data_IF_541006768121
#
_entry.id   IF_541006768121
#
_cell.length_a   1.000
_cell.length_b   1.000
_cell.length_c   1.000
_cell.angle_alpha   90.00
_cell.angle_beta   90.00
_cell.angle_gamma   90.00
#
_symmetry.space_group_name_H-M   'P 1'
#
loop_
_entity.id
_entity.type
_entity.pdbx_description
1 polymer ?
#
# COMPACT_ATOMS: atom_id res chain seq x y z
N UNK A 1 -15.74 -15.37 -0.10
CA UNK A 1 -15.22 -15.96 -1.20
C UNK A 1 -15.42 -15.70 -2.72
N UNK A 2 -16.83 -15.89 -2.64
CA UNK A 2 -17.38 -15.46 -3.97
C UNK A 2 -17.38 -14.23 -4.60
N UNK A 3 -17.38 -13.21 -4.08
CA UNK A 3 -17.09 -11.63 -4.44
C UNK A 3 -15.36 -11.49 -4.88
N UNK A 4 -15.12 -12.17 -4.21
CA UNK A 4 -13.45 -11.98 -4.81
C UNK A 4 -13.25 -12.73 -6.01
N UNK A 5 -13.78 -14.12 -6.12
CA UNK A 5 -14.03 -14.78 -7.48
C UNK A 5 -14.77 -13.75 -8.32
N UNK A 6 -15.74 -13.36 -8.49
CA UNK A 6 -17.02 -13.04 -9.46
C UNK A 6 -15.86 -11.68 -9.63
N UNK A 7 -15.47 -10.79 -8.69
CA UNK A 7 -14.78 -9.72 -9.19
C UNK A 7 -13.48 -10.18 -10.19
N UNK A 8 -13.02 -11.44 -9.69
CA UNK A 8 -11.91 -11.50 -10.87
C UNK A 8 -12.07 -12.18 -11.93
N UNK A 9 -12.97 -12.92 -12.57
CA UNK A 9 -13.57 -13.39 -13.50
C UNK A 9 -14.52 -11.81 -14.46
N UNK A 10 -14.63 -11.21 -13.83
CA UNK A 10 -15.13 -9.99 -14.44
C UNK A 10 -14.13 -9.09 -14.47
N UNK A 11 -12.42 -9.72 -14.65
CA UNK A 11 -11.22 -8.54 -15.16
C UNK A 11 -11.08 -7.95 -13.87
N UNK A 12 -11.17 -7.86 -12.36
CA UNK A 12 -10.77 -7.14 -11.76
C UNK A 12 -9.35 -7.69 -10.82
N UNK A 13 -8.06 -7.36 -11.66
CA UNK A 13 -7.04 -8.22 -11.18
C UNK A 13 -6.15 -7.35 -10.25
N UNK A 14 -6.60 -6.15 -9.94
CA UNK A 14 -5.92 -5.08 -8.24
C UNK A 14 -6.53 -5.72 -7.19
N UNK A 15 -6.36 -6.08 -6.24
CA UNK A 15 -6.84 -6.72 -4.81
C UNK A 15 -5.81 -5.63 -3.67
N UNK A 16 -6.45 -4.62 -2.96
CA UNK A 16 -6.08 -3.71 -2.49
C UNK A 16 -6.17 -4.01 -1.25
N UNK A 17 -4.90 -4.15 0.08
CA UNK A 17 -5.36 -5.08 1.03
C UNK A 17 -4.79 -3.81 1.90
N UNK A 18 -4.45 -3.83 3.28
CA UNK A 18 -3.73 -3.47 4.35
C UNK A 18 -3.42 -4.17 6.15
N UNK A 19 -2.64 -4.12 6.30
CA UNK A 19 -2.21 -5.06 7.70
C UNK A 19 -3.95 -4.71 8.55
N UNK A 20 -3.99 -3.30 8.54
CA UNK A 20 -4.55 -2.88 9.72
C UNK A 20 -6.40 -3.48 9.10
N UNK A 21 -6.76 -4.19 7.88
CA UNK A 21 -7.65 -3.74 7.41
C UNK A 21 -8.61 -4.81 7.95
N UNK A 22 -10.01 -4.52 8.28
CA UNK A 22 -11.20 -5.68 8.55
C UNK A 22 -11.90 -5.18 9.74
N UNK A 23 -12.41 -5.83 10.61
CA UNK A 23 -12.85 -5.69 11.90
C UNK A 23 -12.29 -6.27 13.26
N UNK A 24 -11.01 -6.76 12.68
CA UNK A 24 -9.83 -7.30 13.42
C UNK A 24 -8.95 -6.60 12.59
N UNK A 25 -7.63 -6.41 13.12
CA UNK A 25 -6.38 -5.97 12.21
C UNK A 25 -5.88 -7.48 12.07
N UNK A 26 -5.44 -7.14 10.75
CA UNK A 26 -5.38 -8.59 9.85
C UNK A 26 -6.27 -9.08 8.96
N UNK A 27 -7.56 -9.43 9.80
CA UNK A 27 -8.54 -10.28 9.17
C UNK A 27 -9.37 -10.00 7.56
N UNK A 28 -8.39 -9.01 6.92
CA UNK A 28 -9.07 -8.68 5.72
C UNK A 28 -7.69 -9.72 4.73
N UNK A 29 -6.50 -9.63 5.21
CA UNK A 29 -5.50 -10.13 4.41
C UNK A 29 -5.71 -12.19 5.08
N UNK A 30 -6.12 -12.05 6.43
CA UNK A 30 -6.27 -13.48 6.62
C UNK A 30 -7.35 -14.09 5.60
N UNK A 31 -8.46 -13.94 5.58
CA UNK A 31 -9.49 -14.01 4.40
C UNK A 31 -9.30 -13.76 2.77
N UNK A 32 -8.06 -13.00 2.55
CA UNK A 32 -8.00 -13.11 1.36
C UNK A 32 -7.11 -14.25 1.26
N UNK A 33 -5.93 -14.35 1.90
CA UNK A 33 -4.93 -15.31 2.11
C UNK A 33 -5.66 -16.95 2.31
N UNK A 34 -7.15 -17.22 2.94
CA UNK A 34 -7.82 -18.69 2.30
C UNK A 34 -8.36 -18.55 1.15
N UNK A 35 -8.90 -17.42 0.69
CA UNK A 35 -9.09 -17.62 -0.85
C UNK A 35 -8.39 -17.66 -1.94
N UNK A 36 -6.66 -17.07 -1.60
CA UNK A 36 -5.31 -18.06 -2.54
C UNK A 36 -5.08 -19.11 -2.06
N UNK A 37 -5.24 -19.43 -1.08
CA UNK A 37 -4.90 -20.80 -0.70
C UNK A 37 -5.67 -21.95 -1.17
N UNK A 38 -7.18 -22.04 -1.22
CA UNK A 38 -8.42 -22.40 -1.89
C UNK A 38 -8.50 -22.51 -2.89
N UNK A 39 -8.57 -21.62 -3.87
CA UNK A 39 -9.09 -21.16 -4.70
C UNK A 39 -7.68 -20.83 -5.99
N UNK A 40 -7.26 -19.58 -5.37
CA UNK A 40 -7.29 -18.63 -6.38
C UNK A 40 -5.44 -18.57 -6.48
N UNK A 41 -4.94 -19.32 -5.81
CA UNK A 41 -3.24 -19.38 -6.27
C UNK A 41 -3.13 -20.09 -7.57
N UNK A 42 -3.64 -20.83 -8.36
CA UNK A 42 -3.07 -20.96 -9.76
C UNK A 42 -3.20 -19.64 -10.69
N UNK A 43 -3.54 -18.63 -10.48
CA UNK A 43 -4.32 -17.43 -11.04
C UNK A 43 -3.22 -16.08 -10.58
N UNK A 44 -2.26 -16.76 -9.56
CA UNK A 44 -1.53 -15.85 -8.99
C UNK A 44 -0.61 -14.81 -9.82
N UNK A 45 -0.37 -14.85 -10.97
CA UNK A 45 0.71 -14.26 -11.62
C UNK A 45 -0.27 -13.64 -12.37
N UNK A 46 -1.41 -13.42 -12.54
CA UNK A 46 -2.41 -12.66 -13.29
C UNK A 46 -3.12 -11.71 -12.38
N UNK A 47 -2.52 -11.21 -11.09
CA UNK A 47 -3.37 -10.73 -10.04
C UNK A 47 -2.00 -9.96 -9.75
N UNK A 48 -2.37 -8.39 -9.01
CA UNK A 48 -1.99 -7.28 -8.98
C UNK A 48 -2.34 -7.40 -7.23
N UNK A 49 -1.54 -7.79 -6.34
CA UNK A 49 -1.76 -7.36 -5.48
C UNK A 49 -1.07 -6.42 -4.33
N UNK A 50 -1.54 -5.95 -3.33
CA UNK A 50 -0.93 -4.73 -3.10
C UNK A 50 -1.58 -4.59 -1.08
N UNK A 51 -0.43 -4.66 -0.27
CA UNK A 51 -0.85 -4.18 0.94
C UNK A 51 -0.04 -3.09 1.45
N UNK A 52 -0.30 -2.80 3.00
CA UNK A 52 0.17 -0.93 3.34
C UNK A 52 0.99 -1.35 4.80
N UNK A 53 1.38 -0.98 5.45
CA UNK A 53 1.71 -0.60 6.92
C UNK A 53 1.65 0.80 7.18
N UNK A 54 1.29 1.35 8.13
CA UNK A 54 1.44 3.01 8.50
C UNK A 54 0.31 3.24 10.18
N UNK A 55 -0.18 2.43 10.42
CA UNK A 55 -1.31 2.39 11.55
C UNK A 55 -0.86 1.22 12.60
N UNK A 56 -1.65 1.03 13.56
CA UNK A 56 -1.44 0.47 15.11
C UNK A 56 -1.77 -1.03 14.69
N UNK A 57 -0.79 -1.78 15.00
CA UNK A 57 -0.97 -3.04 14.94
C UNK A 57 -0.79 -3.87 15.93
N UNK A 58 -0.26 -3.67 17.31
CA UNK A 58 0.29 -4.18 18.12
C UNK A 58 0.88 -3.51 19.38
N UNK A 59 0.50 -3.39 20.22
CA UNK A 59 0.81 -2.74 21.31
C UNK A 59 2.33 -2.73 21.79
N UNK A 60 2.81 -1.10 22.06
CA UNK A 60 4.49 -1.17 22.01
C UNK A 60 4.83 -0.21 21.04
N UNK A 61 6.21 0.25 21.06
CA UNK A 61 7.24 1.20 20.60
C UNK A 61 7.08 0.78 18.93
N UNK A 62 6.86 -0.43 18.51
CA UNK A 62 7.03 -0.36 17.10
C UNK A 62 6.25 -1.42 16.49
N UNK A 63 4.52 -1.01 16.98
CA UNK A 63 3.86 -1.25 16.36
C UNK A 63 3.06 -0.84 15.32
N UNK A 64 3.72 0.95 15.05
CA UNK A 64 2.68 1.47 14.69
C UNK A 64 3.92 2.35 13.53
N UNK A 65 3.06 2.88 12.72
CA UNK A 65 3.90 4.12 11.82
C UNK A 65 4.61 3.68 10.97
N UNK A 66 6.06 4.44 10.66
CA UNK A 66 7.18 4.38 9.85
C UNK A 66 8.51 3.72 9.55
N UNK A 67 8.80 3.04 10.87
CA UNK A 67 10.13 2.87 10.95
C UNK A 67 10.13 2.05 10.42
N UNK A 68 11.41 1.00 10.29
CA UNK A 68 12.49 0.29 9.44
C UNK A 68 11.74 -1.29 9.69
N UNK A 69 12.09 -0.74 11.25
CA UNK A 69 11.77 -2.41 11.67
C UNK A 69 9.81 -2.66 11.50
N UNK A 70 9.25 -1.70 11.81
CA UNK A 70 7.81 -1.80 11.79
C UNK A 70 7.40 -1.91 10.15
N UNK A 71 7.62 -1.47 9.48
CA UNK A 71 7.67 -1.86 7.89
C UNK A 71 7.72 -3.24 7.41
N UNK A 72 9.06 -3.95 8.32
CA UNK A 72 9.78 -4.97 7.64
C UNK A 72 8.49 -6.19 8.48
N UNK A 73 8.83 -5.93 9.77
CA UNK A 73 7.60 -6.89 11.02
C UNK A 73 6.39 -7.12 10.44
N UNK A 74 6.06 -5.69 9.60
CA UNK A 74 4.27 -5.65 9.14
C UNK A 74 4.29 -6.57 7.75
N UNK A 75 5.60 -6.29 6.80
CA UNK A 75 4.98 -7.59 6.22
C UNK A 75 5.76 -8.57 5.82
N UNK A 76 5.92 -9.40 6.55
CA UNK A 76 6.20 -10.30 6.78
C UNK A 76 5.26 -11.11 7.47
N UNK A 77 4.18 -10.27 8.70
CA UNK A 77 3.34 -10.30 9.40
C UNK A 77 2.20 -10.27 7.86
N UNK A 78 2.13 -9.64 6.79
CA UNK A 78 0.87 -9.39 6.18
C UNK A 78 1.29 -10.63 5.48
N UNK A 79 2.67 -10.75 4.28
CA UNK A 79 2.96 -11.66 3.56
C UNK A 79 1.86 -13.49 4.70
N UNK A 80 2.51 -13.73 5.62
CA UNK A 80 1.85 -14.94 6.56
C UNK A 80 0.35 -15.25 6.32
N UNK A 81 -0.06 -13.74 6.85
CA UNK A 81 -1.81 -14.12 6.53
C UNK A 81 -2.36 -13.63 5.46
N UNK A 82 -1.82 -13.46 3.97
CA UNK A 82 -1.98 -13.65 2.43
C UNK A 82 -1.83 -15.35 1.96
N UNK A 83 -0.91 -15.98 2.75
CA UNK A 83 -0.09 -16.92 1.94
C UNK A 83 0.72 -16.83 0.76
N UNK A 84 1.61 -15.14 0.82
CA UNK A 84 2.02 -15.15 -0.32
C UNK A 84 3.54 -15.22 -0.05
N UNK A 85 4.44 -15.61 -0.86
CA UNK A 85 5.81 -14.78 -0.97
C UNK A 85 6.46 -13.56 -1.04
N UNK A 86 5.57 -13.06 -1.85
CA UNK A 86 5.76 -11.58 -2.35
C UNK A 86 4.37 -10.92 -2.41
N UNK A 87 4.38 -9.37 -2.32
CA UNK A 87 3.21 -8.72 -3.08
C UNK A 87 3.96 -7.59 -4.40
N UNK A 88 2.77 -7.30 -4.96
CA UNK A 88 3.26 -6.22 -6.10
C UNK A 88 3.24 -5.24 -5.84
N UNK A 89 3.01 -5.14 -4.81
CA UNK A 89 2.71 -3.20 -3.98
C UNK A 89 3.00 -3.25 -2.68
N UNK A 90 3.96 -2.67 -2.06
CA UNK A 90 4.33 -2.34 -0.27
C UNK A 90 4.06 -0.92 -0.63
N UNK A 91 3.12 -0.83 0.30
CA UNK A 91 2.79 0.93 0.47
C UNK A 91 3.28 1.10 2.03
N UNK A 92 3.75 2.68 2.44
CA UNK A 92 3.80 2.79 3.31
C UNK A 92 2.54 3.58 3.80
N UNK A 93 1.90 3.51 4.65
CA UNK A 93 0.20 4.03 4.37
C UNK A 93 -0.27 5.14 4.75
N UNK A 94 0.76 5.98 5.59
CA UNK A 94 0.77 7.13 5.86
C UNK A 94 1.76 7.67 6.45
N UNK A 95 2.23 9.35 6.07
CA UNK A 95 3.44 10.29 6.32
C UNK A 95 4.05 9.30 7.78
N UNK A 96 4.68 9.27 8.66
CA UNK A 96 5.45 9.60 9.92
C UNK A 96 6.49 10.65 10.21
N UNK A 97 5.65 11.48 10.97
CA UNK A 97 6.47 12.60 11.46
C UNK A 97 7.38 12.72 12.83
N UNK A 98 7.79 11.30 13.18
CA UNK A 98 8.66 11.20 13.98
C UNK A 98 9.90 10.78 13.49
N UNK A 99 9.64 9.56 12.89
CA UNK A 99 10.63 8.83 12.09
C UNK A 99 11.34 9.56 11.23
N UNK A 100 12.54 9.96 11.09
CA UNK A 100 13.19 10.23 10.21
C UNK A 100 12.47 9.92 8.33
N UNK A 101 12.11 10.62 7.94
CA UNK A 101 11.45 10.03 6.12
C UNK A 101 12.18 9.29 5.91
N UNK A 102 13.68 9.60 5.45
CA UNK A 102 14.83 8.77 4.76
C UNK A 102 14.70 7.22 5.37
N UNK A 103 14.34 6.71 6.52
CA UNK A 103 14.79 5.56 7.34
C UNK A 103 13.28 4.55 6.45
N UNK A 104 12.34 5.67 6.63
CA UNK A 104 11.09 4.84 5.58
C UNK A 104 11.26 4.48 4.58
N UNK A 105 11.55 5.59 3.94
CA UNK A 105 11.82 4.94 2.51
C UNK A 105 13.14 4.17 2.02
N UNK A 106 14.11 4.17 2.85
CA UNK A 106 15.24 3.49 2.68
C UNK A 106 14.54 1.57 3.14
N UNK A 107 13.66 1.46 4.13
CA UNK A 107 12.95 0.23 4.12
C UNK A 107 12.43 -0.23 3.29
N UNK A 108 11.81 0.83 2.34
CA UNK A 108 11.16 0.32 1.10
C UNK A 108 11.59 -0.09 0.16
N UNK A 109 13.01 0.60 -0.44
CA UNK A 109 13.69 0.29 -1.05
C UNK A 109 14.60 -0.83 -0.62
N UNK A 110 15.13 -1.16 0.48
CA UNK A 110 15.32 -2.77 0.60
C UNK A 110 14.56 -3.64 0.49
N UNK A 111 12.95 -3.57 1.12
CA UNK A 111 11.87 -4.15 1.02
C UNK A 111 11.74 -4.87 -0.64
N UNK A 112 12.06 -3.80 -1.84
CA UNK A 112 12.09 -3.95 -2.99
C UNK A 112 13.09 -5.19 -3.35
N UNK A 113 14.38 -4.61 -2.51
CA UNK A 113 15.93 -5.54 -2.60
C UNK A 113 15.72 -7.10 -2.58
N UNK A 114 14.70 -6.84 -1.19
CA UNK A 114 14.92 -8.69 -0.64
C UNK A 114 13.78 -9.41 -1.00
N UNK A 115 13.58 -8.71 -2.53
CA UNK A 115 11.92 -9.32 -3.07
C UNK A 115 11.01 -9.81 -3.06
N UNK A 116 10.74 -9.08 -2.03
CA UNK A 116 9.29 -9.24 -0.88
C UNK A 116 7.87 -7.97 -1.34
N UNK A 117 8.58 -7.33 -2.20
CA UNK A 117 7.42 -6.66 -3.17
C UNK A 117 8.55 -6.24 -4.61
N UNK A 118 7.70 -6.27 -5.56
CA UNK A 118 8.20 -6.04 -6.71
C UNK A 118 8.04 -4.20 -6.67
N UNK A 119 7.15 -3.68 -6.29
CA UNK A 119 7.18 -1.88 -6.32
C UNK A 119 6.38 -1.59 -5.21
N UNK A 120 7.01 -0.20 -5.26
CA UNK A 120 6.62 0.86 -3.54
C UNK A 120 5.53 1.63 -4.04
N UNK A 121 4.52 1.88 -2.92
CA UNK A 121 3.50 3.44 -3.23
C UNK A 121 3.66 3.96 -2.01
N UNK A 122 3.29 5.17 -1.99
CA UNK A 122 3.28 5.81 -0.55
C UNK A 122 1.81 6.37 -1.00
N UNK A 123 0.84 6.87 0.50
CA UNK A 123 -0.67 7.08 1.12
C UNK A 123 -0.32 7.67 1.42
N UNK A 124 -1.15 9.10 1.70
CA UNK A 124 -1.11 9.72 2.68
C UNK A 124 -0.31 10.62 3.06
N UNK A 125 0.58 11.06 2.03
CA UNK A 125 1.99 11.88 2.54
C UNK A 125 1.36 13.42 2.10
N UNK A 126 1.78 14.22 2.91
CA UNK A 126 1.91 15.96 2.31
C UNK A 126 2.68 16.15 1.00
N UNK A 127 2.24 17.09 0.44
CA UNK A 127 2.65 17.60 -0.90
C UNK A 127 4.08 18.03 -0.93
N UNK A 128 3.78 18.85 -0.12
CA UNK A 128 5.52 19.59 0.45
C UNK A 128 6.63 18.81 0.76
N UNK A 129 6.20 16.71 0.93
CA UNK A 129 7.05 15.88 1.22
C UNK A 129 7.78 15.19 -0.14
N UNK A 130 6.43 15.46 -1.04
CA UNK A 130 6.30 14.22 -2.01
C UNK A 130 7.84 14.46 -3.14
N UNK A 131 7.69 15.34 -3.37
CA UNK A 131 9.28 15.55 -4.25
C UNK A 131 10.64 14.95 -3.83
N UNK A 132 10.78 15.12 -2.18
CA UNK A 132 11.80 14.23 -1.68
C UNK A 132 11.82 13.17 -1.70
N UNK A 133 10.60 12.76 -1.60
CA UNK A 133 10.15 11.00 -1.03
C UNK A 133 10.42 10.65 -3.03
N UNK A 134 9.75 11.34 -3.66
CA UNK A 134 10.27 10.45 -5.09
C UNK A 134 11.71 10.59 -5.23
N UNK A 135 12.42 11.81 -5.42
CA UNK A 135 13.84 11.70 -5.55
C UNK A 135 14.61 10.63 -4.94
N UNK A 136 14.12 10.50 -3.81
CA UNK A 136 14.97 9.45 -2.90
C UNK A 136 14.72 8.04 -3.42
N UNK A 137 13.35 7.84 -3.66
CA UNK A 137 13.62 6.53 -4.05
C UNK A 137 13.79 6.31 -5.30
N UNK A 138 13.98 7.39 -6.74
CA UNK A 138 14.09 7.19 -8.09
C UNK A 138 15.79 7.07 -8.12
N UNK A 139 16.43 7.99 -6.82
CA UNK A 139 17.70 7.95 -7.13
C UNK A 139 18.42 6.93 -6.56
N UNK A 140 17.74 5.47 -6.11
CA UNK A 140 18.01 3.95 -5.48
C UNK A 140 16.86 3.29 -6.86
N UNK A 141 16.78 3.26 -7.49
CA UNK A 141 16.46 2.68 -8.71
C UNK A 141 15.05 1.74 -8.58
N UNK A 142 14.67 2.35 -7.58
CA UNK A 142 13.02 2.07 -6.82
C UNK A 142 12.16 3.22 -7.17
N UNK A 143 11.69 3.15 -7.99
CA UNK A 143 10.60 4.61 -8.46
C UNK A 143 9.47 4.23 -7.82
N UNK A 144 8.82 5.34 -7.25
CA UNK A 144 7.64 5.26 -6.40
C UNK A 144 6.63 4.97 -7.72
N UNK A 145 5.84 3.52 -7.86
CA UNK A 145 5.17 3.34 -9.21
C UNK A 145 3.74 4.45 -8.13
N UNK A 146 2.98 4.40 -7.41
CA UNK A 146 1.77 4.80 -7.01
C UNK A 146 1.67 6.00 -5.77
N UNK A 147 0.94 6.61 -6.02
CA UNK A 147 0.50 6.96 -4.94
C UNK A 147 -1.06 7.02 -4.64
N UNK A 148 -1.53 6.59 -3.39
CA UNK A 148 -3.00 6.79 -2.89
C UNK A 148 -3.63 7.44 -2.05
N UNK A 149 -4.78 8.24 -1.89
CA UNK A 149 -5.12 9.47 -1.34
C UNK A 149 -6.83 9.64 -1.65
N UNK A 150 -7.38 9.92 -0.88
CA UNK A 150 -8.59 10.43 -0.65
C UNK A 150 -8.86 11.31 -1.96
N UNK A 151 -9.88 10.83 -2.57
CA UNK A 151 -10.00 11.74 -3.88
C UNK A 151 -11.70 11.11 -4.50
N UNK A 152 -12.45 12.27 -4.32
CA UNK A 152 -13.84 12.61 -4.89
C UNK A 152 -14.04 13.27 -5.17
N UNK A 153 -15.65 13.86 -5.57
CA UNK A 153 -16.77 15.06 -5.62
C UNK A 153 -16.34 16.42 -4.89
N UNK A 154 -16.21 15.65 -3.27
CA UNK A 154 -16.48 16.29 -2.02
C UNK A 154 -15.12 16.17 -1.25
N UNK A 155 -14.02 15.83 -1.45
CA UNK A 155 -12.64 16.10 -1.33
C UNK A 155 -11.79 16.55 -2.76
N UNK A 156 -11.33 17.36 -2.85
CA UNK A 156 -10.82 17.76 -4.25
C UNK A 156 -9.28 18.13 -3.62
N UNK A 157 -8.74 17.83 -2.55
CA UNK A 157 -7.78 18.48 -1.80
C UNK A 157 -6.38 17.74 -3.03
N UNK A 158 -6.24 15.90 -3.37
CA UNK A 158 -4.95 16.16 -4.39
C UNK A 158 -4.73 17.15 -5.49
N UNK A 159 -6.29 17.47 -5.96
CA UNK A 159 -6.07 18.68 -7.43
C UNK A 159 -5.21 19.38 -6.45
N UNK A 160 -6.30 20.38 -5.75
CA UNK A 160 -5.86 21.80 -5.60
C UNK A 160 -4.84 22.07 -4.54
N UNK A 161 -3.93 21.07 -3.95
CA UNK A 161 -3.42 21.03 -3.14
C UNK A 161 -2.02 20.08 -4.11
N UNK A 162 -1.93 20.14 -5.68
CA UNK A 162 -1.02 20.15 -6.23
C UNK A 162 -0.30 18.50 -6.54
N UNK A 163 -1.17 17.18 -5.77
CA UNK A 163 -0.61 15.90 -5.57
C UNK A 163 -0.71 15.31 -6.43
N UNK A 164 -1.58 15.49 -7.40
CA UNK A 164 -2.15 14.96 -8.52
C UNK A 164 -1.00 15.64 -9.74
N UNK A 165 -0.58 16.68 -9.54
CA UNK A 165 0.18 17.34 -10.76
C UNK A 165 1.42 16.63 -10.23
N UNK A 166 2.02 16.31 -9.21
CA UNK A 166 3.45 16.26 -8.79
C UNK A 166 3.48 14.46 -8.94
N UNK A 167 2.52 14.16 -8.90
CA UNK A 167 2.64 12.32 -9.08
C UNK A 167 2.67 12.11 -10.82
N UNK A 168 1.88 13.33 -11.52
CA UNK A 168 2.04 12.89 -12.78
C UNK A 168 3.70 13.17 -13.55
N UNK A 169 3.97 14.57 -12.85
CA UNK A 169 5.40 14.60 -13.02
C UNK A 169 6.60 13.58 -12.81
N UNK A 170 6.73 12.82 -11.82
CA UNK A 170 7.63 12.08 -11.41
C UNK A 170 6.96 10.46 -12.16
N UNK A 171 6.05 10.90 -12.80
CA UNK A 171 5.86 9.34 -13.53
C UNK A 171 4.70 8.39 -12.86
N UNK A 172 4.64 8.98 -11.12
CA UNK A 172 3.88 8.30 -10.36
C UNK A 172 1.94 8.03 -10.96
N UNK A 173 1.60 7.23 -10.73
CA UNK A 173 0.49 6.72 -11.06
C UNK A 173 -0.70 7.02 -9.71
N UNK A 174 -2.07 7.25 -10.19
CA UNK A 174 -2.69 7.89 -8.63
C UNK A 174 -3.82 6.60 -8.52
N UNK A 175 -4.30 6.65 -7.03
CA UNK A 175 -5.27 5.38 -6.67
C UNK A 175 -5.91 6.03 -5.56
N UNK A 176 -7.61 6.58 -6.20
CA UNK A 176 -8.09 7.17 -4.98
C UNK A 176 -8.67 6.08 -3.52
N UNK A 177 -8.46 6.39 -2.76
CA UNK A 177 -9.69 5.46 -1.95
C UNK A 177 -11.10 6.43 -1.56
N UNK A 178 -11.90 5.58 -1.20
CA UNK A 178 -13.44 6.73 -0.50
C UNK A 178 -13.57 7.29 -2.05
N UNK A 179 -13.99 6.78 -3.48
CA UNK A 179 -14.52 7.52 -4.66
C UNK A 179 -15.80 7.95 -4.30
N UNK A 180 -16.86 7.16 -3.73
CA UNK A 180 -18.04 7.21 -3.74
C UNK A 180 -18.06 7.82 -1.62
N UNK A 181 -17.15 8.75 -1.58
CA UNK A 181 -17.48 9.38 -0.26
C UNK A 181 -18.19 8.37 0.90
N UNK A 182 -17.97 7.34 0.99
CA UNK A 182 -18.44 6.34 1.98
C UNK A 182 -20.44 6.47 1.56
N UNK A 183 -20.16 6.14 0.58
CA UNK A 183 -21.96 6.04 0.22
C UNK A 183 -22.53 7.37 0.31
N UNK A 184 -22.15 8.47 0.51
CA UNK A 184 -23.00 10.00 0.34
C UNK A 184 -23.18 10.08 -1.39
N UNK A 185 -22.48 9.52 -2.15
CA UNK A 185 -22.56 9.73 -3.53
C UNK A 185 -23.33 8.85 -4.34
#
# INVERSE_FOLDING_TARGET
QSILRTAFDHGVTHFDLANNYGPSYGSAETTFGQVMKSDMRPYRDEMFISTKAGYDMWPGPYGNWGSRKYLFSSLDQSLKRMNLDYVDIFYTHRFDPVTPVEETLQALVDIVRSGKALYVGISNYPCEILDHAYDYLASRDVPCLLYQGKYNILNREPETGGILAKAKEKGSGFISFSPLAQGLL
#
